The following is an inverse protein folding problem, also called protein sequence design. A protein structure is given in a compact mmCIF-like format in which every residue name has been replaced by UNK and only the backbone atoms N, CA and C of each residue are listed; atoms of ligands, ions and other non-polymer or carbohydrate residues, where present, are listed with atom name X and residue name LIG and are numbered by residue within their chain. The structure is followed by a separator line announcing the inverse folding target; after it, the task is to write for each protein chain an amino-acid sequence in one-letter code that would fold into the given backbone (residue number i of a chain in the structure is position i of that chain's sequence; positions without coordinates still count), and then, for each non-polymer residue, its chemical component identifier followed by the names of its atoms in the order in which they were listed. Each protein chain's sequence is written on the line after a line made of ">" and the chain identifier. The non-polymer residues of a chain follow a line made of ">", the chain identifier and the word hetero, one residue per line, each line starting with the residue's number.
data_IF_477653910561
#
_entry.id   IF_477653910561
#
_cell.length_a   1.000
_cell.length_b   1.000
_cell.length_c   1.000
_cell.angle_alpha   90.00
_cell.angle_beta   90.00
_cell.angle_gamma   90.00
#
_symmetry.space_group_name_H-M   'P 1'
#
loop_
_entity.id
_entity.type
_entity.pdbx_description
1 polymer ?
#
# COMPACT_ATOMS: atom_id res chain seq x y z
N UNK A 1 13.77 -4.55 -7.12
CA UNK A 1 11.95 -4.74 -7.42
C UNK A 1 12.24 -5.42 -8.79
N UNK A 2 11.34 -6.40 -9.20
CA UNK A 2 12.13 -7.44 -10.26
C UNK A 2 10.58 -7.18 -10.53
N UNK A 3 9.40 -7.54 -9.81
CA UNK A 3 8.15 -7.21 -11.00
C UNK A 3 7.31 -6.33 -10.55
N UNK A 4 7.64 -5.16 -10.50
CA UNK A 4 7.98 -4.20 -10.29
C UNK A 4 7.49 -3.22 -11.90
N UNK A 5 6.43 -2.26 -12.38
CA UNK A 5 6.53 -1.40 -13.64
C UNK A 5 5.75 -0.27 -13.42
N UNK A 6 5.53 0.50 -13.80
CA UNK A 6 5.03 1.53 -14.15
C UNK A 6 4.37 1.45 -15.58
N UNK A 7 3.25 0.94 -16.15
CA UNK A 7 2.78 0.29 -17.39
C UNK A 7 2.63 1.67 -18.06
N UNK A 8 2.39 2.96 -17.76
CA UNK A 8 1.98 4.33 -18.68
C UNK A 8 0.64 4.04 -18.72
N UNK A 9 0.22 4.00 -20.25
CA UNK A 9 -1.46 4.19 -20.41
C UNK A 9 -1.82 2.83 -20.64
N UNK A 10 -1.04 1.68 -20.46
CA UNK A 10 -1.25 0.08 -21.05
C UNK A 10 -1.90 -0.60 -19.65
N UNK A 11 -3.48 -0.74 -19.70
CA UNK A 11 -4.12 -1.34 -18.66
C UNK A 11 -3.61 -2.68 -17.97
N UNK A 12 -2.64 -3.44 -19.13
CA UNK A 12 -2.66 -4.88 -19.13
C UNK A 12 -1.99 -5.18 -18.33
N UNK A 13 -1.93 -6.06 -17.15
CA UNK A 13 -1.07 -6.81 -16.39
C UNK A 13 -0.30 -8.26 -16.66
N UNK A 14 0.92 -7.97 -17.12
CA UNK A 14 1.14 -9.46 -17.67
C UNK A 14 1.48 -10.38 -16.34
N UNK A 15 1.12 -11.47 -16.40
CA UNK A 15 1.38 -12.76 -16.17
C UNK A 15 0.34 -13.06 -14.67
N UNK A 16 0.47 -13.98 -14.03
CA UNK A 16 -0.40 -13.84 -13.01
C UNK A 16 -0.68 -13.45 -11.89
N UNK A 17 -1.79 -12.63 -11.60
CA UNK A 17 -2.24 -11.56 -10.96
C UNK A 17 -3.54 -11.99 -10.26
N UNK A 18 -4.27 -11.37 -9.41
CA UNK A 18 -5.14 -11.34 -9.12
C UNK A 18 -6.18 -10.56 -9.74
N UNK A 19 -7.88 -10.82 -9.36
CA UNK A 19 -8.55 -10.26 -9.99
C UNK A 19 -9.15 -9.24 -9.02
N UNK A 20 -10.23 -7.96 -9.51
CA UNK A 20 -10.51 -7.07 -8.61
C UNK A 20 -12.23 -7.28 -9.40
N UNK A 21 -13.11 -7.21 -8.47
CA UNK A 21 -14.62 -6.86 -9.24
C UNK A 21 -15.47 -5.64 -8.23
N UNK A 22 -16.11 -4.93 -9.20
CA UNK A 22 -16.84 -3.97 -8.05
C UNK A 22 -18.56 -4.31 -8.46
N UNK A 23 -19.47 -4.00 -7.60
CA UNK A 23 -20.68 -4.08 -8.21
C UNK A 23 -21.73 -2.69 -8.61
N UNK A 24 -22.17 -2.64 -9.77
CA UNK A 24 -22.72 -2.37 -10.78
C UNK A 24 -23.85 -2.63 -11.52
N UNK A 25 -25.00 -1.86 -11.26
CA UNK A 25 -26.33 -2.33 -11.63
C UNK A 25 -26.72 -4.13 -11.08
N UNK A 26 -25.57 -4.56 -9.99
CA UNK A 26 -26.26 -5.59 -9.58
C UNK A 26 -25.22 -6.70 -10.27
N UNK A 27 -24.71 -6.40 -10.68
CA UNK A 27 -23.71 -7.33 -11.68
C UNK A 27 -21.77 -6.92 -11.01
N UNK A 28 -21.31 -8.32 -10.88
CA UNK A 28 -19.32 -7.97 -11.05
C UNK A 28 -19.13 -7.94 -11.94
N UNK A 29 -18.82 -6.62 -11.96
CA UNK A 29 -17.78 -6.10 -12.98
C UNK A 29 -16.74 -6.29 -13.11
N UNK A 30 -15.61 -6.71 -13.77
CA UNK A 30 -13.91 -7.02 -13.70
C UNK A 30 -13.38 -5.07 -13.76
N UNK A 31 -12.51 -5.57 -12.95
CA UNK A 31 -11.88 -4.18 -12.73
C UNK A 31 -10.79 -3.65 -12.29
N UNK A 32 -10.10 -5.00 -13.12
CA UNK A 32 -8.39 -5.82 -12.76
C UNK A 32 -7.92 -4.80 -13.82
N UNK A 33 -8.15 -4.72 -14.83
CA UNK A 33 -7.55 -3.84 -16.18
C UNK A 33 -8.15 -2.23 -16.47
N UNK A 34 -7.65 -1.57 -15.63
CA UNK A 34 -7.91 -0.32 -15.23
C UNK A 34 -6.52 0.79 -16.26
N UNK A 35 -7.38 1.79 -16.82
CA UNK A 35 -5.94 2.57 -17.55
C UNK A 35 -5.15 2.87 -16.45
N UNK A 36 -3.70 2.92 -16.19
CA UNK A 36 -3.37 3.61 -15.21
C UNK A 36 -2.60 5.09 -14.88
N UNK A 37 -3.02 5.83 -16.20
CA UNK A 37 -2.89 6.92 -15.92
C UNK A 37 -3.85 7.96 -15.33
N UNK A 38 -5.12 7.39 -14.76
CA UNK A 38 -6.03 7.57 -13.88
C UNK A 38 -5.44 8.00 -12.30
N UNK A 39 -4.34 7.23 -11.99
CA UNK A 39 -3.99 7.36 -10.80
C UNK A 39 -2.27 8.03 -10.72
N UNK A 40 -2.01 8.19 -12.32
CA UNK A 40 -0.57 9.20 -12.30
C UNK A 40 0.23 8.80 -11.21
N UNK A 41 1.10 9.88 -10.61
CA UNK A 41 1.92 10.09 -10.07
C UNK A 41 1.42 9.37 -8.40
N UNK A 42 0.00 9.11 -7.79
CA UNK A 42 -0.42 9.02 -7.03
C UNK A 42 -0.06 7.06 -6.87
N UNK A 43 -0.26 6.36 -8.19
CA UNK A 43 -0.13 4.95 -7.42
C UNK A 43 0.03 4.65 -8.84
N UNK A 44 0.19 4.96 -10.00
CA UNK A 44 0.35 4.18 -11.26
C UNK A 44 1.68 3.22 -11.74
N UNK A 45 1.41 2.29 -10.58
CA UNK A 45 2.26 1.31 -10.10
C UNK A 45 1.59 -0.42 -9.86
N UNK A 46 1.91 -1.41 -10.98
CA UNK A 46 1.46 -2.88 -10.52
C UNK A 46 3.07 -3.33 -9.91
N UNK A 47 2.79 -4.20 -8.86
CA UNK A 47 4.13 -4.76 -8.10
C UNK A 47 3.38 -5.81 -7.52
N UNK A 48 4.60 -6.42 -6.48
CA UNK A 48 4.28 -7.17 -5.80
C UNK A 48 4.50 -7.18 -4.33
N UNK A 49 3.37 -7.84 -3.55
CA UNK A 49 3.89 -7.47 -1.70
C UNK A 49 5.47 -7.72 -1.44
N UNK A 50 6.10 -8.79 -2.27
CA UNK A 50 7.95 -8.96 -2.29
C UNK A 50 8.78 -7.99 -2.69
N UNK A 51 8.15 -7.30 -3.80
CA UNK A 51 8.76 -5.55 -4.17
C UNK A 51 8.73 -4.85 -3.01
N UNK A 52 7.57 -4.37 -2.61
CA UNK A 52 6.84 -3.60 -1.20
C UNK A 52 7.98 -4.17 -0.39
N UNK A 53 7.87 -5.13 0.31
CA UNK A 53 9.07 -5.56 1.38
C UNK A 53 10.45 -5.14 0.82
N UNK A 54 11.19 -5.71 -0.24
CA UNK A 54 12.37 -4.80 -0.41
C UNK A 54 12.30 -3.47 -0.78
N UNK A 55 11.41 -2.63 -1.41
CA UNK A 55 11.36 -1.14 -1.41
C UNK A 55 11.52 -0.85 0.30
N UNK A 56 10.41 -0.99 1.09
CA UNK A 56 10.45 -0.68 2.69
C UNK A 56 11.80 -1.00 3.61
N UNK A 57 12.30 -2.38 2.94
CA UNK A 57 13.64 -2.93 3.90
C UNK A 57 15.03 -1.84 2.74
N UNK A 58 14.46 -1.51 2.20
CA UNK A 58 15.75 -0.35 1.23
C UNK A 58 15.53 0.89 1.61
N UNK A 59 14.44 1.58 1.89
CA UNK A 59 14.20 2.51 2.37
C UNK A 59 14.30 2.73 3.83
N UNK A 60 14.41 1.69 4.64
CA UNK A 60 14.46 1.98 6.31
C UNK A 60 16.18 1.87 6.28
N UNK A 61 16.45 0.80 5.77
CA UNK A 61 17.64 0.53 5.89
C UNK A 61 19.00 1.51 4.91
N UNK A 62 18.72 3.01 4.57
CA UNK A 62 19.25 3.62 4.26
C UNK A 62 19.79 3.70 2.90
N UNK A 63 19.50 2.68 1.93
CA UNK A 63 20.05 2.23 0.48
C UNK A 63 19.24 3.42 -0.39
N UNK A 64 18.22 3.81 -0.02
CA UNK A 64 16.95 4.79 -1.19
C UNK A 64 17.33 6.07 -0.76
N UNK A 65 17.54 6.58 0.20
CA UNK A 65 17.40 7.99 0.78
C UNK A 65 18.78 8.26 1.85
N UNK A 66 19.25 9.48 2.00
CA UNK A 66 20.10 9.88 3.26
C UNK A 66 19.76 9.97 4.30
N UNK A 67 19.78 9.75 5.25
CA UNK A 67 19.56 9.85 6.90
C UNK A 67 18.56 10.98 6.85
N UNK A 68 19.39 12.08 5.93
CA UNK A 68 18.20 13.73 6.43
C UNK A 68 17.27 13.51 5.88
N UNK A 69 17.28 13.14 4.83
CA UNK A 69 16.14 13.10 3.49
C UNK A 69 14.91 11.85 3.81
N UNK A 70 15.48 11.10 5.02
CA UNK A 70 14.44 10.14 5.38
C UNK A 70 13.72 11.13 6.53
N UNK A 71 14.59 11.55 7.17
CA UNK A 71 14.02 12.22 8.15
C UNK A 71 13.10 13.11 8.12
N UNK A 72 13.46 13.91 6.99
CA UNK A 72 12.11 14.72 6.13
C UNK A 72 11.45 14.37 5.80
N UNK A 73 11.15 12.78 5.09
CA UNK A 73 10.15 12.32 4.60
C UNK A 73 8.83 12.16 5.76
N UNK A 74 9.89 11.48 6.33
CA UNK A 74 8.64 11.16 7.74
C UNK A 74 8.00 12.38 8.57
N UNK A 75 8.53 13.58 8.50
CA UNK A 75 8.00 14.86 9.06
C UNK A 75 6.92 14.87 9.19
N UNK A 76 5.96 14.70 10.03
CA UNK A 76 4.80 15.42 10.03
C UNK A 76 4.24 16.45 10.38
N UNK A 77 3.24 17.76 10.04
CA UNK A 77 3.23 18.59 10.57
C UNK A 77 1.76 18.42 11.32
N UNK A 78 1.98 19.92 12.44
CA UNK A 78 0.28 19.50 13.02
C UNK A 78 -0.97 19.03 12.56
N UNK A 79 -1.33 19.49 11.23
CA UNK A 79 -2.37 19.21 10.81
C UNK A 79 -2.63 18.24 9.43
N UNK A 80 -1.06 17.39 9.50
CA UNK A 80 -1.34 16.60 8.57
C UNK A 80 -1.85 15.15 8.81
N UNK A 81 -1.90 15.15 10.36
CA UNK A 81 -2.71 13.97 10.82
C UNK A 81 -1.74 12.89 10.61
N UNK A 82 -0.47 12.96 10.49
CA UNK A 82 0.85 11.58 10.60
C UNK A 82 1.20 11.14 9.27
N UNK A 83 0.39 12.65 7.90
CA UNK A 83 1.37 11.93 7.18
C UNK A 83 1.78 13.27 6.54
N UNK A 84 3.55 12.35 6.04
CA UNK A 84 4.84 13.44 5.74
C UNK A 84 4.72 13.36 3.91
N UNK A 85 5.90 13.41 3.91
CA UNK A 85 6.41 12.97 2.25
C UNK A 85 5.72 11.82 1.53
N UNK A 86 4.49 11.35 1.22
CA UNK A 86 4.14 9.84 0.86
C UNK A 86 4.68 8.79 2.06
N UNK A 87 5.06 9.01 3.35
CA UNK A 87 5.32 8.19 4.00
C UNK A 87 4.27 8.53 5.65
N UNK A 88 3.46 7.85 6.00
CA UNK A 88 2.32 8.31 6.81
C UNK A 88 2.74 7.45 8.14
N UNK A 89 2.22 7.97 9.03
CA UNK A 89 1.90 7.23 10.67
C UNK A 89 0.81 6.14 10.91
N UNK A 90 1.00 5.24 11.28
CA UNK A 90 -0.43 3.69 10.95
C UNK A 90 -0.25 3.41 12.63
N UNK A 91 -1.26 4.23 13.51
CA UNK A 91 -1.22 3.76 15.09
C UNK A 91 -1.94 2.15 14.98
N UNK A 92 -0.95 1.65 15.75
CA UNK A 92 -1.56 0.11 15.68
C UNK A 92 -1.84 -0.19 17.19
N UNK A 93 -1.94 -1.00 18.18
CA UNK A 93 -2.17 -1.53 19.74
C UNK A 93 -0.93 -1.47 19.97
N UNK A 94 0.41 -2.00 19.42
CA UNK A 94 1.16 -1.92 19.60
C UNK A 94 2.24 -1.20 19.20
N UNK A 95 1.51 0.37 18.93
CA UNK A 95 2.41 1.47 18.60
C UNK A 95 2.47 1.92 17.67
N UNK A 96 2.89 2.13 16.80
CA UNK A 96 3.15 3.30 15.77
C UNK A 96 3.89 2.62 14.77
N UNK A 97 3.46 2.35 13.29
CA UNK A 97 3.76 1.17 12.43
C UNK A 97 4.07 2.65 11.13
N UNK A 98 5.04 2.69 10.36
CA UNK A 98 4.79 3.92 9.31
C UNK A 98 4.81 2.96 7.79
N UNK A 99 4.40 3.89 6.71
CA UNK A 99 4.13 3.41 5.66
C UNK A 99 3.04 3.86 4.71
N UNK A 100 2.78 3.55 3.79
CA UNK A 100 1.26 3.95 2.88
C UNK A 100 0.69 2.82 2.96
N UNK A 101 -1.23 3.49 2.48
CA UNK A 101 -2.03 2.79 1.89
C UNK A 101 -2.51 3.40 0.68
N UNK A 102 -3.16 2.19 0.01
CA UNK A 102 -3.72 2.69 -1.55
C UNK A 102 -4.92 2.09 -1.71
N UNK A 103 -5.28 2.50 -2.52
CA UNK A 103 -6.65 2.32 -2.76
C UNK A 103 -7.59 2.63 -4.05
N UNK A 104 -8.25 1.83 -5.19
CA UNK A 104 -8.29 1.80 -6.61
C UNK A 104 -8.88 0.91 -6.94
N UNK A 105 -10.23 0.89 -7.09
CA UNK A 105 -11.37 0.66 -8.06
C UNK A 105 -11.25 -1.13 -7.98
N UNK A 106 -11.23 -1.52 -6.27
CA UNK A 106 -11.83 -2.99 -6.03
C UNK A 106 -10.00 -3.29 -5.60
N UNK A 107 -9.32 -2.77 -5.68
CA UNK A 107 -8.06 -2.82 -4.96
C UNK A 107 -7.62 -2.15 -3.74
N UNK A 108 -7.28 -2.93 -2.77
CA UNK A 108 -6.50 -2.08 -1.93
C UNK A 108 -4.96 -2.87 -1.21
N UNK A 109 -4.22 -1.37 -1.24
CA UNK A 109 -2.68 -2.20 -1.13
C UNK A 109 -1.84 -1.53 0.55
N UNK A 110 -1.59 -2.43 1.16
CA UNK A 110 -1.33 -1.83 2.34
C UNK A 110 0.85 -2.14 2.90
N UNK A 111 1.37 -0.93 2.57
CA UNK A 111 2.58 -1.68 3.02
C UNK A 111 3.32 -0.61 3.86
N UNK A 112 3.60 -1.55 4.91
CA UNK A 112 3.96 -1.27 6.84
C UNK A 112 5.49 -1.41 6.89
N UNK A 113 5.84 -0.73 7.73
CA UNK A 113 7.09 -1.10 8.09
C UNK A 113 7.40 -0.24 9.74
N UNK A 114 8.32 -0.84 10.44
CA UNK A 114 9.02 0.27 11.63
C UNK A 114 10.08 0.72 11.57
N UNK A 115 10.23 1.13 11.95
CA UNK A 115 11.66 2.88 11.70
C UNK A 115 12.92 2.42 11.27
N UNK A 116 13.29 0.79 12.38
CA UNK A 116 14.39 0.38 12.27
C UNK A 116 14.14 -0.92 11.21
N UNK A 117 12.97 -0.73 10.30
CA UNK A 117 12.49 -1.87 9.23
C UNK A 117 13.11 -3.26 9.65
N UNK A 118 12.96 -3.88 10.93
CA UNK A 118 12.60 -5.17 11.33
C UNK A 118 11.35 -5.81 11.48
N UNK A 119 10.50 -5.28 11.46
CA UNK A 119 8.59 -5.04 10.98
C UNK A 119 8.11 -4.69 10.09
N UNK A 120 7.76 -6.23 9.04
CA UNK A 120 7.11 -5.19 7.73
C UNK A 120 6.09 -6.34 7.36
N UNK A 121 4.97 -4.86 7.25
CA UNK A 121 3.96 -5.99 6.41
C UNK A 121 3.21 -5.71 5.46
N UNK A 122 3.07 -6.27 4.45
CA UNK A 122 2.91 -6.31 2.98
C UNK A 122 1.50 -6.71 2.97
N UNK A 123 0.28 -6.08 2.52
CA UNK A 123 -1.11 -6.92 2.42
C UNK A 123 -1.78 -6.44 0.73
N UNK A 124 -2.59 -6.74 0.36
CA UNK A 124 -3.37 -6.19 -0.44
C UNK A 124 -4.93 -7.13 -0.23
N UNK A 125 -6.04 -6.55 -1.02
CA UNK A 125 -7.44 -6.65 -0.88
C UNK A 125 -8.31 -6.57 -1.94
N UNK A 126 -8.99 -7.46 -2.53
CA UNK A 126 -9.93 -7.16 -3.26
C UNK A 126 -11.19 -7.36 -3.03
N UNK A 127 -11.95 -6.51 -2.32
CA UNK A 127 -12.91 -6.28 -1.69
C UNK A 127 -13.78 -6.19 -2.65
N UNK A 128 -15.18 -7.06 -2.61
CA UNK A 128 -16.13 -6.99 -4.10
C UNK A 128 -16.97 -6.01 -3.21
N UNK A 129 -17.55 -5.51 -2.18
CA UNK A 129 -18.04 -3.87 -1.84
C UNK A 129 -17.14 -4.24 -0.45
N UNK A 130 -16.56 -2.27 -0.77
CA UNK A 130 -15.61 -1.64 0.31
C UNK A 130 -17.22 -1.44 1.55
N UNK A 131 -17.25 -2.43 2.78
CA UNK A 131 -18.31 -2.31 3.49
C UNK A 131 -17.52 -1.57 4.71
N UNK A 132 -18.03 -1.06 5.85
CA UNK A 132 -16.93 -1.23 6.89
C UNK A 132 -16.62 -2.20 7.86
N UNK A 133 -17.31 -2.87 7.54
CA UNK A 133 -16.55 -4.60 8.58
C UNK A 133 -15.50 -5.25 7.90
N UNK A 134 -15.89 -5.18 6.57
CA UNK A 134 -14.59 -5.43 5.50
C UNK A 134 -13.35 -4.88 5.89
N UNK A 135 -13.85 -3.68 6.10
CA UNK A 135 -12.68 -2.30 6.12
C UNK A 135 -12.12 -2.55 8.00
N UNK A 136 -12.72 -2.90 8.50
CA UNK A 136 -12.70 -3.50 9.65
C UNK A 136 -11.72 -4.18 9.96
N UNK A 137 -12.30 -5.86 9.14
CA UNK A 137 -11.22 -6.50 9.07
C UNK A 137 -10.14 -6.68 8.67
N UNK A 138 -10.13 -6.15 7.58
CA UNK A 138 -8.65 -5.46 7.40
C UNK A 138 -7.55 -5.10 7.84
N UNK A 139 -8.05 -4.17 8.97
CA UNK A 139 -7.25 -3.49 9.97
C UNK A 139 -6.43 -4.00 10.93
N UNK A 140 -7.93 -4.98 11.41
CA UNK A 140 -7.75 -5.99 12.51
C UNK A 140 -6.52 -7.24 11.84
N UNK A 141 -6.64 -7.68 10.50
CA UNK A 141 -5.60 -8.49 10.38
C UNK A 141 -4.60 -8.11 10.05
N UNK A 142 -4.06 -6.94 9.50
CA UNK A 142 -2.81 -5.75 9.80
C UNK A 142 -2.17 -5.58 11.18
N UNK A 143 -3.08 -5.26 11.77
CA UNK A 143 -2.93 -5.01 13.13
C UNK A 143 -2.41 -6.16 14.01
N UNK A 144 -2.93 -7.63 13.46
CA UNK A 144 -2.65 -8.86 14.50
C UNK A 144 -1.08 -9.27 13.78
N UNK A 145 -0.64 -9.26 12.20
CA UNK A 145 -0.11 -9.49 11.51
C UNK A 145 1.41 -8.67 11.86
N UNK A 146 1.18 -7.20 12.45
CA UNK A 146 2.02 -6.63 12.75
C UNK A 146 2.81 -6.49 14.30
N UNK A 147 1.69 -6.87 15.21
CA UNK A 147 1.93 -6.67 16.46
C UNK A 147 1.89 -8.28 16.87
N UNK A 148 1.74 -9.08 16.78
CA UNK A 148 1.41 -10.68 16.83
C UNK A 148 2.60 -11.30 16.65
N UNK A 149 3.77 -10.67 16.25
CA UNK A 149 4.57 -11.72 15.77
C UNK A 149 5.93 -11.28 16.92
#
# INVERSE_FOLDING_TARGET
>A
MHDSSAPGDNPFIAGAHVHAYLPVDGYAVDTTEINPTIAGASGALVSTTADLDRFLAGLTGGRLLAPAQFAEMRRTLPFSSGYGLGFMQIPLTCGTAWGHAGGIQGFNTFAMTSLDGMRRVEAYATPYEPTAEASTAVRNLLDTAYCGG
#
